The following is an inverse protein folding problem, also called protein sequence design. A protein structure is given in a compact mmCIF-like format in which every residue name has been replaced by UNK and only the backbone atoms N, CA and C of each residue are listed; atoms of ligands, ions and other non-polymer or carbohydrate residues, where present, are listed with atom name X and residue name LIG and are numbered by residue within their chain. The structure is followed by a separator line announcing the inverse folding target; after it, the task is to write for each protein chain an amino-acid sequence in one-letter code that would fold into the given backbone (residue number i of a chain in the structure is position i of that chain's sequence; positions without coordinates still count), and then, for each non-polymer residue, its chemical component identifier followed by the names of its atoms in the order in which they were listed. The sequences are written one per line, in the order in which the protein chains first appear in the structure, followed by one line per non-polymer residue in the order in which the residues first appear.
data_IF_081869548953
#
_entry.id   IF_081869548953
#
_cell.length_a   1.000
_cell.length_b   1.000
_cell.length_c   1.000
_cell.angle_alpha   90.00
_cell.angle_beta   90.00
_cell.angle_gamma   90.00
#
_symmetry.space_group_name_H-M   'P 1'
#
loop_
_entity.id
_entity.type
_entity.pdbx_description
1 polymer ?
#
# COMPACT_ATOMS: atom_id res chain seq x y z
N UNK A 1 -4.64 -9.66 -3.41
CA UNK A 1 -5.87 -10.30 -3.93
C UNK A 1 -6.51 -10.72 -3.00
N UNK A 2 -7.96 -10.98 -3.10
CA UNK A 2 -8.53 -11.58 -2.52
C UNK A 2 -8.68 -13.10 -2.27
N UNK A 3 -9.15 -14.06 -1.99
CA UNK A 3 -9.18 -15.83 -1.64
C UNK A 3 -10.31 -15.99 -2.53
N UNK A 4 -10.30 -16.45 -3.65
CA UNK A 4 -11.33 -16.35 -4.44
C UNK A 4 -11.60 -17.95 -4.02
N UNK A 5 -11.36 -18.50 -3.67
CA UNK A 5 -11.62 -20.37 -3.01
C UNK A 5 -12.83 -19.56 -2.27
N UNK A 6 -12.26 -18.66 -0.93
CA UNK A 6 -13.13 -18.08 0.13
C UNK A 6 -14.58 -17.31 -0.80
N UNK A 7 -14.11 -16.80 -1.57
CA UNK A 7 -15.58 -16.25 -2.46
C UNK A 7 -16.48 -16.73 -2.93
N UNK A 8 -15.82 -18.03 -3.60
CA UNK A 8 -16.83 -18.98 -4.25
C UNK A 8 -17.53 -19.32 -2.96
N UNK A 9 -17.07 -20.07 -1.96
CA UNK A 9 -18.11 -20.59 -0.76
C UNK A 9 -18.87 -19.36 -0.10
N UNK A 10 -18.65 -18.33 0.02
CA UNK A 10 -19.63 -16.79 0.62
C UNK A 10 -19.77 -15.59 -0.75
N UNK A 11 -19.91 -16.43 -1.73
CA UNK A 11 -20.12 -15.13 -2.14
C UNK A 11 -21.26 -13.49 -1.96
N UNK A 12 -21.83 -13.84 -1.17
CA UNK A 12 -23.22 -12.99 -0.58
C UNK A 12 -22.38 -12.41 -0.19
N UNK A 13 -21.71 -12.28 1.01
CA UNK A 13 -20.46 -12.13 1.88
C UNK A 13 -19.55 -11.33 1.17
N UNK A 14 -19.12 -11.39 0.37
CA UNK A 14 -17.94 -10.82 -0.55
C UNK A 14 -18.59 -9.63 -1.20
N UNK A 15 -19.71 -9.98 -1.79
CA UNK A 15 -19.92 -8.86 -2.60
C UNK A 15 -20.38 -8.07 -1.90
N UNK A 16 -21.40 -7.69 -0.70
CA UNK A 16 -21.81 -7.03 0.73
C UNK A 16 -20.57 -6.24 1.44
N UNK A 17 -19.89 -7.01 1.40
CA UNK A 17 -18.26 -6.33 1.83
C UNK A 17 -17.72 -5.51 1.32
N UNK A 18 -17.74 -5.60 -0.35
CA UNK A 18 -17.04 -4.76 -1.60
C UNK A 18 -17.93 -3.80 -1.77
N UNK A 19 -19.08 -4.02 -1.68
CA UNK A 19 -20.35 -2.82 -1.55
C UNK A 19 -20.14 -1.87 -0.89
N UNK A 20 -19.69 -1.35 0.13
CA UNK A 20 -18.94 -0.94 1.07
C UNK A 20 -17.78 0.26 0.31
N UNK A 21 -17.16 -0.30 -0.17
CA UNK A 21 -15.71 0.57 -0.54
C UNK A 21 -16.35 0.55 -2.35
N UNK A 22 -17.88 0.31 -3.22
CA UNK A 22 -18.06 0.43 -4.30
C UNK A 22 -17.72 -0.02 -5.48
N UNK A 23 -16.96 -1.56 -4.92
CA UNK A 23 -16.84 -2.67 -5.53
C UNK A 23 -17.29 -4.20 -6.06
N UNK A 24 -18.69 -3.73 -5.64
CA UNK A 24 -19.11 -4.93 -5.95
C UNK A 24 -19.54 -4.96 -7.53
N UNK A 25 -19.77 -4.49 -8.99
CA UNK A 25 -19.56 -4.62 -9.91
C UNK A 25 -18.33 -5.30 -10.21
N UNK A 26 -16.98 -5.00 -9.77
CA UNK A 26 -15.97 -5.50 -10.17
C UNK A 26 -15.78 -7.05 -9.24
N UNK A 27 -16.37 -7.43 -8.33
CA UNK A 27 -16.61 -8.56 -7.54
C UNK A 27 -17.49 -9.54 -8.69
N UNK A 28 -18.44 -9.20 -9.14
CA UNK A 28 -19.62 -9.48 -9.94
C UNK A 28 -18.61 -9.82 -11.61
N UNK A 29 -18.27 -9.21 -12.29
CA UNK A 29 -17.06 -9.63 -13.17
C UNK A 29 -16.42 -10.58 -12.90
N UNK A 30 -15.96 -10.76 -11.65
CA UNK A 30 -14.70 -11.29 -11.36
C UNK A 30 -15.51 -13.19 -10.93
N UNK A 31 -16.36 -12.87 -10.34
CA UNK A 31 -17.61 -14.62 -10.07
C UNK A 31 -17.99 -14.69 -11.70
N UNK A 32 -18.53 -14.15 -12.37
CA UNK A 32 -18.74 -14.52 -13.76
C UNK A 32 -17.35 -15.06 -14.47
N UNK A 33 -16.37 -14.45 -14.74
CA UNK A 33 -15.08 -14.58 -15.25
C UNK A 33 -14.78 -16.45 -14.72
N UNK A 34 -15.02 -16.53 -13.17
CA UNK A 34 -14.38 -17.61 -12.73
C UNK A 34 -15.20 -18.88 -13.02
N UNK A 35 -16.71 -18.31 -13.26
CA UNK A 35 -17.50 -19.85 -13.77
C UNK A 35 -17.59 -19.80 -14.84
N UNK A 36 -17.16 -19.33 -15.64
CA UNK A 36 -16.57 -19.44 -17.24
C UNK A 36 -15.59 -20.28 -17.12
N UNK A 37 -14.53 -20.33 -16.65
CA UNK A 37 -13.36 -20.64 -16.28
C UNK A 37 -12.73 -22.10 -15.78
N UNK A 38 -13.82 -22.16 -14.82
CA UNK A 38 -14.39 -23.37 -13.86
C UNK A 38 -15.02 -24.29 -15.37
N UNK A 39 -16.27 -23.69 -16.09
CA UNK A 39 -17.08 -24.44 -17.08
C UNK A 39 -16.16 -25.39 -18.05
N UNK A 40 -14.99 -24.36 -18.38
CA UNK A 40 -14.39 -25.15 -19.67
C UNK A 40 -13.19 -25.75 -18.89
N UNK A 41 -12.84 -25.62 -18.01
CA UNK A 41 -11.45 -26.65 -17.58
C UNK A 41 -11.75 -28.19 -17.48
N UNK A 42 -12.99 -28.77 -17.28
CA UNK A 42 -12.86 -29.85 -17.18
C UNK A 42 -13.38 -30.35 -18.68
N UNK A 43 -13.83 -29.83 -19.69
CA UNK A 43 -14.12 -29.83 -20.90
C UNK A 43 -12.85 -30.01 -21.83
N UNK A 44 -11.53 -29.56 -21.02
CA UNK A 44 -10.27 -30.26 -21.62
C UNK A 44 -10.09 -31.15 -21.22
N UNK A 45 -9.69 -31.27 -19.91
CA UNK A 45 -9.63 -32.83 -19.50
C UNK A 45 -9.92 -33.72 -20.06
N UNK A 46 -11.57 -33.98 -20.21
CA UNK A 46 -12.17 -34.87 -21.14
C UNK A 46 -11.50 -35.11 -22.12
N UNK A 47 -11.84 -33.95 -23.16
CA UNK A 47 -11.19 -33.97 -24.42
C UNK A 47 -9.73 -34.69 -24.61
N UNK A 48 -8.65 -34.30 -23.39
CA UNK A 48 -7.59 -34.80 -23.15
C UNK A 48 -7.34 -36.72 -23.18
N UNK A 49 -8.04 -36.64 -22.63
CA UNK A 49 -8.51 -38.22 -21.86
C UNK A 49 -9.00 -39.24 -23.01
N UNK A 50 -9.97 -38.38 -24.03
CA UNK A 50 -10.56 -39.14 -25.23
C UNK A 50 -9.43 -39.08 -26.20
N UNK A 51 -8.17 -38.42 -26.37
CA UNK A 51 -7.10 -38.78 -27.21
C UNK A 51 -6.44 -39.90 -26.93
N UNK A 52 -6.54 -40.62 -25.70
CA UNK A 52 -5.71 -41.75 -25.85
C UNK A 52 -6.15 -42.78 -26.39
N UNK A 53 -5.36 -43.35 -27.71
CA UNK A 53 -6.03 -45.10 -27.90
C UNK A 53 -4.93 -45.87 -27.62
N UNK A 54 -5.51 -46.95 -27.48
CA UNK A 54 -4.88 -48.37 -27.41
C UNK A 54 -4.24 -48.83 -29.04
N UNK A 55 -3.95 -49.02 -29.55
CA UNK A 55 -3.31 -49.58 -30.26
C UNK A 55 -3.09 -48.66 -31.54
N UNK A 56 -2.89 -49.42 -32.88
CA UNK A 56 -2.70 -48.63 -34.03
C UNK A 56 -4.09 -48.02 -34.91
N UNK A 57 -4.04 -47.55 -35.05
CA UNK A 57 -5.06 -46.53 -35.76
C UNK A 57 -6.04 -46.80 -37.07
N UNK A 58 -7.58 -47.13 -36.73
CA UNK A 58 -7.70 -47.17 -38.45
C UNK A 58 -8.22 -46.01 -38.97
N UNK A 59 -7.93 -45.78 -40.29
CA UNK A 59 -8.23 -44.88 -41.39
C UNK A 59 -9.60 -43.30 -41.11
N UNK A 60 -10.56 -43.93 -40.52
CA UNK A 60 -11.66 -43.39 -39.97
C UNK A 60 -11.55 -43.29 -38.51
N UNK A 61 -10.97 -44.16 -37.78
CA UNK A 61 -10.40 -43.66 -36.21
C UNK A 61 -9.33 -42.21 -35.88
N UNK A 62 -8.24 -42.10 -37.67
CA UNK A 62 -7.42 -41.35 -38.00
C UNK A 62 -8.49 -39.81 -37.80
N UNK A 63 -9.13 -40.11 -38.58
CA UNK A 63 -10.14 -38.75 -39.03
C UNK A 63 -10.92 -38.31 -37.84
N UNK A 64 -11.69 -39.21 -36.89
CA UNK A 64 -11.91 -38.43 -35.55
C UNK A 64 -10.83 -38.01 -34.46
N UNK A 65 -9.89 -38.43 -35.09
CA UNK A 65 -8.68 -37.96 -34.05
C UNK A 65 -8.43 -36.68 -34.37
N UNK A 66 -8.53 -36.41 -35.77
CA UNK A 66 -8.43 -35.17 -36.46
C UNK A 66 -9.36 -34.39 -35.64
N UNK A 67 -10.74 -34.65 -35.90
CA UNK A 67 -11.45 -33.81 -35.54
C UNK A 67 -11.33 -33.29 -33.81
N UNK A 68 -10.87 -34.47 -33.09
CA UNK A 68 -10.97 -33.92 -31.84
C UNK A 68 -9.95 -33.09 -31.49
N UNK A 69 -8.95 -33.28 -32.05
CA UNK A 69 -7.96 -32.59 -31.33
C UNK A 69 -8.07 -31.18 -32.33
N UNK A 70 -8.42 -30.74 -33.17
CA UNK A 70 -8.75 -29.66 -33.48
C UNK A 70 -9.54 -29.14 -32.38
N UNK A 71 -10.74 -29.70 -32.09
CA UNK A 71 -11.89 -29.38 -30.55
C UNK A 71 -11.20 -29.01 -29.43
N UNK A 72 -10.02 -30.22 -29.11
CA UNK A 72 -9.23 -29.82 -28.14
C UNK A 72 -8.20 -28.47 -28.61
N UNK A 73 -7.80 -27.73 -29.35
CA UNK A 73 -7.42 -26.97 -29.73
C UNK A 73 -8.26 -25.47 -29.23
N UNK A 74 -9.07 -25.28 -30.09
CA UNK A 74 -10.20 -24.32 -29.92
C UNK A 74 -10.50 -24.08 -28.16
N UNK A 75 -11.43 -25.62 -27.86
CA UNK A 75 -11.26 -25.50 -26.08
C UNK A 75 -10.45 -24.91 -24.93
N UNK A 76 -8.95 -25.33 -25.36
CA UNK A 76 -7.66 -25.00 -24.83
C UNK A 76 -7.53 -23.37 -24.93
N UNK A 77 -7.87 -22.66 -26.09
CA UNK A 77 -7.53 -21.07 -26.47
C UNK A 77 -8.89 -20.52 -25.56
N UNK A 78 -10.03 -21.34 -25.77
CA UNK A 78 -11.12 -20.59 -24.88
C UNK A 78 -10.75 -20.35 -23.65
N UNK A 79 -10.34 -21.38 -22.99
CA UNK A 79 -9.74 -21.49 -21.55
C UNK A 79 -8.81 -20.82 -21.38
N UNK A 80 -8.02 -20.85 -22.48
CA UNK A 80 -6.65 -19.27 -22.32
C UNK A 80 -7.32 -18.44 -21.91
N UNK A 81 -8.17 -17.67 -22.91
CA UNK A 81 -8.49 -16.52 -22.68
C UNK A 81 -9.55 -16.13 -21.51
N UNK A 82 -10.24 -17.05 -20.64
CA UNK A 82 -10.95 -17.32 -19.69
C UNK A 82 -10.16 -17.11 -18.48
N UNK A 83 -8.86 -17.50 -18.40
CA UNK A 83 -8.29 -18.03 -17.66
C UNK A 83 -7.24 -16.31 -17.06
N UNK A 84 -7.03 -15.67 -18.46
CA UNK A 84 -6.77 -14.56 -18.77
C UNK A 84 -8.00 -13.65 -18.09
N UNK A 85 -8.95 -13.45 -18.74
CA UNK A 85 -10.08 -12.60 -17.79
C UNK A 85 -10.27 -12.39 -16.48
N UNK A 86 -10.36 -13.95 -16.17
CA UNK A 86 -10.58 -14.38 -14.89
C UNK A 86 -9.51 -13.69 -13.78
N UNK A 87 -8.14 -13.87 -14.37
CA UNK A 87 -7.13 -12.88 -14.01
C UNK A 87 -6.87 -11.21 -13.90
N UNK A 88 -7.13 -11.17 -15.17
CA UNK A 88 -7.31 -9.31 -14.95
C UNK A 88 -8.45 -8.92 -14.05
N UNK A 89 -9.34 -9.99 -14.21
CA UNK A 89 -10.41 -9.21 -13.13
C UNK A 89 -10.42 -8.98 -11.84
N UNK A 90 -9.72 -10.38 -11.29
CA UNK A 90 -8.88 -10.75 -9.95
C UNK A 90 -7.80 -9.56 -9.59
N UNK A 91 -7.60 -9.32 -10.57
CA UNK A 91 -5.91 -7.83 -10.32
C UNK A 91 -6.86 -6.49 -9.70
N UNK A 92 -8.22 -6.59 -10.63
CA UNK A 92 -8.79 -5.58 -9.99
C UNK A 92 -10.21 -5.37 -9.10
N UNK A 93 -9.84 -6.41 -8.54
CA UNK A 93 -10.90 -6.44 -7.23
C UNK A 93 -10.13 -6.00 -6.10
N UNK A 94 -10.29 -4.67 -5.33
CA UNK A 94 -9.65 -4.84 -4.06
C UNK A 94 -9.60 -5.16 -2.67
N UNK A 95 -9.10 -4.91 -1.78
CA UNK A 95 -8.94 -6.10 -0.69
C UNK A 95 -10.64 -5.92 -0.06
N UNK A 96 -11.42 -7.24 0.94
CA UNK A 96 -12.32 -7.01 1.23
C UNK A 96 -12.00 -5.90 2.67
N UNK A 97 -12.95 -5.03 2.54
CA UNK A 97 -12.64 -3.90 4.11
C UNK A 97 -13.21 -4.72 5.44
N UNK A 98 -12.43 -5.19 6.12
CA UNK A 98 -12.98 -5.22 7.65
C UNK A 98 -14.19 -4.42 8.15
N UNK A 99 -14.64 -5.44 9.09
CA UNK A 99 -16.17 -5.04 9.66
C UNK A 99 -16.38 -3.80 10.00
N UNK A 100 -14.87 -3.55 11.14
CA UNK A 100 -14.92 -2.35 12.34
C UNK A 100 -14.27 -0.89 10.97
N UNK A 101 -13.90 -0.99 9.52
CA UNK A 101 -13.84 0.00 9.45
C UNK A 101 -15.39 0.99 8.96
N UNK A 102 -14.57 2.24 9.03
CA UNK A 102 -15.84 2.93 9.28
C UNK A 102 -16.25 2.75 7.30
N UNK A 103 -18.00 3.04 7.64
CA UNK A 103 -19.22 3.29 7.07
C UNK A 103 -18.49 4.50 5.98
N UNK A 104 -18.51 4.82 4.42
CA UNK A 104 -18.65 5.98 3.83
C UNK A 104 -17.46 5.80 2.73
N UNK A 105 -17.22 6.70 1.66
CA UNK A 105 -16.96 6.80 0.46
C UNK A 105 -15.81 7.76 0.39
N UNK A 106 -15.73 8.27 1.01
CA UNK A 106 -14.72 9.59 0.76
C UNK A 106 -13.56 10.45 2.28
N UNK A 107 -12.85 10.64 2.38
CA UNK A 107 -12.57 11.18 3.22
C UNK A 107 -12.72 11.89 4.15
N UNK A 108 -13.60 12.95 3.69
CA UNK A 108 -15.07 13.29 4.93
C UNK A 108 -15.59 12.13 5.93
N UNK A 109 -16.11 11.20 5.39
CA UNK A 109 -16.34 9.71 5.87
C UNK A 109 -15.96 9.31 6.94
N UNK A 110 -14.51 9.75 7.43
CA UNK A 110 -13.72 9.25 8.40
C UNK A 110 -14.14 9.86 9.37
N UNK A 111 -14.05 8.66 10.29
CA UNK A 111 -14.51 8.69 12.08
C UNK A 111 -13.53 9.30 13.06
N UNK A 112 -13.35 9.87 13.61
CA UNK A 112 -12.11 10.46 14.66
C UNK A 112 -12.53 9.39 15.73
N UNK A 113 -11.36 8.49 16.76
CA UNK A 113 -11.77 7.73 17.15
C UNK A 113 -10.68 8.25 18.74
N UNK A 114 -9.89 9.12 18.18
CA UNK A 114 -8.97 9.28 19.42
C UNK A 114 -8.39 11.10 18.94
N UNK A 115 -8.28 11.85 19.92
CA UNK A 115 -6.98 12.51 19.92
C UNK A 115 -5.91 12.96 21.20
N UNK A 116 -5.42 13.89 20.91
CA UNK A 116 -3.82 13.71 21.61
C UNK A 116 -3.67 15.25 21.80
N UNK A 117 -3.22 16.01 22.83
CA UNK A 117 -2.64 17.27 22.66
C UNK A 117 -3.78 18.72 22.47
N UNK A 118 -2.89 19.66 23.09
CA UNK A 118 -3.90 20.82 22.45
C UNK A 118 -3.71 21.58 21.28
N UNK A 119 -4.83 21.71 20.11
CA UNK A 119 -4.56 22.41 19.16
C UNK A 119 -4.48 24.10 19.26
N UNK A 120 -3.50 24.45 19.35
CA UNK A 120 -3.03 25.89 19.58
C UNK A 120 -3.13 26.57 18.52
N UNK A 121 -3.05 28.27 18.32
CA UNK A 121 -3.64 28.85 17.23
C UNK A 121 -2.10 29.07 16.54
N UNK A 122 -0.71 28.79 16.77
CA UNK A 122 0.29 29.32 16.74
C UNK A 122 0.56 30.31 16.67
N UNK A 123 1.74 31.03 15.48
CA UNK A 123 1.83 32.71 15.43
C UNK A 123 1.05 32.78 14.03
N UNK A 124 0.45 31.93 13.07
CA UNK A 124 -0.28 32.27 11.78
C UNK A 124 0.57 32.08 10.80
N UNK A 125 1.84 32.00 10.63
CA UNK A 125 2.93 31.99 10.00
C UNK A 125 2.62 30.14 9.24
N UNK A 126 2.73 29.93 7.68
CA UNK A 126 2.97 28.66 7.38
C UNK A 126 4.55 28.53 7.29
N UNK A 127 4.54 27.29 7.51
CA UNK A 127 5.96 26.31 7.49
C UNK A 127 7.20 26.76 6.43
N UNK A 128 6.75 27.65 5.35
CA UNK A 128 7.35 28.37 4.69
C UNK A 128 7.88 29.55 4.41
N UNK A 129 7.00 30.15 5.85
CA UNK A 129 7.94 31.20 5.89
C UNK A 129 8.74 30.91 7.17
N UNK A 130 8.31 30.19 7.84
CA UNK A 130 9.51 29.68 8.91
C UNK A 130 10.88 29.18 8.63
N UNK A 131 10.42 28.42 8.23
CA UNK A 131 11.86 27.45 7.41
C UNK A 131 12.03 27.92 6.17
N UNK A 132 13.64 27.33 5.97
CA UNK A 132 14.27 27.47 4.55
C UNK A 132 13.44 26.89 3.57
N UNK A 133 12.41 27.16 3.27
CA UNK A 133 11.99 26.29 1.98
C UNK A 133 11.86 26.93 0.62
N UNK A 134 12.87 26.36 -0.63
CA UNK A 134 12.41 27.29 -1.80
C UNK A 134 12.04 26.50 -2.95
N UNK A 135 10.75 27.12 -3.26
CA UNK A 135 9.85 26.23 -3.91
C UNK A 135 10.33 27.06 -5.13
N UNK A 136 10.50 27.81 -5.10
CA UNK A 136 10.71 28.38 -7.03
C UNK A 136 12.34 27.64 -7.75
N UNK A 137 13.32 27.89 -6.60
CA UNK A 137 14.65 27.03 -7.25
C UNK A 137 13.86 25.87 -7.54
N UNK A 138 13.06 25.35 -7.11
CA UNK A 138 12.74 23.81 -7.06
C UNK A 138 11.82 23.58 -8.22
N UNK A 139 11.14 24.59 -8.26
CA UNK A 139 10.30 24.62 -10.08
C UNK A 139 10.96 25.01 -10.96
N UNK A 140 12.54 25.82 -10.86
CA UNK A 140 13.56 26.45 -11.80
C UNK A 140 13.79 24.55 -12.29
N UNK A 141 14.52 24.08 -11.70
CA UNK A 141 15.10 22.40 -11.66
C UNK A 141 13.92 21.48 -12.35
N UNK A 142 12.69 21.34 -11.70
CA UNK A 142 12.48 20.18 -12.08
C UNK A 142 10.86 20.24 -12.41
N UNK A 143 10.48 21.57 -11.86
CA UNK A 143 8.95 21.86 -12.63
C UNK A 143 7.86 22.11 -11.03
N UNK A 144 6.55 22.34 -11.53
CA UNK A 144 6.14 22.59 -10.15
C UNK A 144 6.24 21.01 -9.30
N UNK A 145 5.49 21.83 -7.91
CA UNK A 145 5.75 20.51 -7.02
C UNK A 145 6.87 19.94 -6.32
N UNK A 146 7.75 20.59 -6.72
CA UNK A 146 9.20 20.69 -6.24
C UNK A 146 9.73 21.61 -5.38
N UNK A 147 10.42 21.23 -4.36
CA UNK A 147 11.15 21.81 -3.74
C UNK A 147 12.43 21.93 -2.55
N UNK A 148 13.21 22.68 -2.53
CA UNK A 148 14.13 22.33 -1.62
C UNK A 148 13.84 23.02 -0.69
N UNK A 149 14.63 22.01 0.76
CA UNK A 149 14.41 22.30 2.01
C UNK A 149 16.11 22.19 2.36
N UNK A 150 16.21 23.81 3.02
CA UNK A 150 17.78 23.82 2.77
C UNK A 150 18.17 24.43 4.72
N UNK A 151 19.72 24.29 4.45
CA UNK A 151 20.32 24.73 5.97
C UNK A 151 19.09 23.93 7.28
N UNK A 152 19.15 24.79 8.56
CA UNK A 152 18.50 24.25 9.37
C UNK A 152 17.46 23.39 9.64
N UNK A 153 16.44 24.29 8.20
CA UNK A 153 15.13 22.99 8.50
C UNK A 153 15.44 21.19 7.46
N UNK A 154 16.68 21.73 6.54
CA UNK A 154 16.90 20.42 6.16
C UNK A 154 17.56 19.06 7.38
N UNK A 155 18.36 19.90 8.66
CA UNK A 155 19.03 19.48 9.55
C UNK A 155 17.77 18.63 10.24
N UNK A 156 16.58 19.06 10.39
CA UNK A 156 15.51 18.80 11.28
C UNK A 156 15.01 18.08 10.58
N UNK A 157 14.74 17.75 9.11
CA UNK A 157 14.17 16.74 8.39
C UNK A 157 14.58 15.41 8.38
N UNK A 158 16.37 15.26 8.48
CA UNK A 158 17.35 14.41 8.67
C UNK A 158 16.97 13.97 10.28
N UNK A 159 16.82 14.89 11.30
CA UNK A 159 16.91 14.48 12.19
C UNK A 159 15.68 13.77 13.00
N UNK A 160 14.68 14.21 12.74
CA UNK A 160 13.20 13.41 12.44
C UNK A 160 13.31 11.77 11.83
N UNK A 161 13.79 11.89 10.92
CA UNK A 161 14.23 10.47 10.27
C UNK A 161 14.85 9.62 11.08
N UNK A 162 16.06 9.94 11.69
CA UNK A 162 16.79 9.61 12.31
C UNK A 162 16.32 8.96 14.09
N UNK A 163 15.69 10.46 14.30
CA UNK A 163 14.94 9.72 15.42
C UNK A 163 13.70 8.88 15.26
N UNK A 164 13.03 8.68 14.24
CA UNK A 164 12.07 7.50 13.78
C UNK A 164 12.76 6.29 13.56
N UNK A 165 13.58 6.06 12.63
CA UNK A 165 14.45 5.18 12.58
C UNK A 165 14.99 4.88 13.54
N UNK A 166 15.23 5.19 15.27
CA UNK A 166 16.45 5.05 16.02
C UNK A 166 14.92 4.19 16.93
N UNK A 167 14.11 4.93 17.00
CA UNK A 167 12.55 4.58 18.02
C UNK A 167 11.77 2.87 17.26
N UNK A 168 12.16 3.06 15.86
CA UNK A 168 11.67 1.69 15.53
C UNK A 168 12.68 0.44 15.85
N UNK A 169 14.26 0.57 15.63
CA UNK A 169 15.10 0.06 15.84
C UNK A 169 14.95 -0.90 17.53
N UNK A 170 14.72 0.16 18.70
CA UNK A 170 14.29 0.16 19.83
C UNK A 170 13.04 -0.55 19.99
N UNK A 171 11.75 -0.73 19.27
CA UNK A 171 10.82 -1.54 18.87
C UNK A 171 10.64 -2.95 18.58
N UNK A 172 12.42 -3.31 17.98
CA UNK A 172 12.62 -4.10 16.89
C UNK A 172 12.59 -4.89 15.64
N UNK A 173 12.25 -3.66 15.10
CA UNK A 173 12.35 -3.78 13.36
C UNK A 173 13.94 -3.31 13.10
N UNK A 174 13.81 -3.99 11.76
CA UNK A 174 15.28 -4.57 11.10
C UNK A 174 14.95 -2.97 9.86
N UNK A 175 15.96 -2.34 10.25
CA UNK A 175 16.33 -1.08 9.39
C UNK A 175 16.79 -1.44 8.13
N UNK A 176 16.41 -1.52 6.97
CA UNK A 176 16.95 -1.82 5.55
C UNK A 176 16.85 -0.28 4.88
N UNK A 177 17.68 -0.14 4.12
CA UNK A 177 18.05 0.68 2.68
C UNK A 177 17.13 0.13 1.84
N UNK A 178 16.17 0.37 0.72
CA UNK A 178 15.95 -0.48 -0.20
C UNK A 178 15.38 0.68 -2.04
N UNK A 179 15.85 -0.48 -2.68
CA UNK A 179 15.71 0.30 -3.93
C UNK A 179 14.79 1.42 -4.02
N UNK A 180 14.59 2.16 -4.55
CA UNK A 180 13.54 3.00 -5.00
C UNK A 180 12.68 3.10 -7.05
N UNK A 181 13.67 2.50 -7.46
CA UNK A 181 13.60 1.60 -8.46
C UNK A 181 13.03 -0.09 -8.50
N UNK A 182 11.90 -0.16 -8.82
CA UNK A 182 11.43 -1.66 -8.73
C UNK A 182 10.49 -1.82 -9.93
N UNK A 183 10.55 -3.30 -10.22
CA UNK A 183 10.05 -4.07 -11.56
C UNK A 183 8.49 -3.81 -11.30
N UNK A 184 7.80 -3.66 -12.32
CA UNK A 184 6.26 -4.26 -12.45
C UNK A 184 5.65 -4.99 -11.41
N UNK A 185 6.11 -6.02 -11.40
CA UNK A 185 5.62 -7.49 -10.42
C UNK A 185 5.29 -6.88 -9.15
N UNK A 186 6.77 -5.97 -8.69
CA UNK A 186 6.58 -5.47 -7.29
C UNK A 186 5.67 -4.60 -7.08
N UNK A 187 5.21 -3.37 -8.03
CA UNK A 187 4.21 -3.04 -8.31
C UNK A 187 2.65 -3.49 -8.18
N UNK A 188 2.58 -4.65 -8.93
CA UNK A 188 1.80 -5.40 -8.98
C UNK A 188 1.31 -6.44 -7.37
N UNK A 189 2.31 -6.69 -6.54
CA UNK A 189 2.60 -7.50 -6.01
C UNK A 189 1.73 -6.94 -4.52
N UNK A 190 2.29 -6.06 -4.45
CA UNK A 190 1.77 -4.81 -3.43
C UNK A 190 0.39 -4.53 -3.96
N UNK A 191 -0.09 -4.62 -4.76
CA UNK A 191 -1.71 -4.19 -5.34
C UNK A 191 -1.70 -2.57 -5.78
N UNK A 192 -0.24 -1.81 -5.66
CA UNK A 192 -0.69 -0.53 -6.35
C UNK A 192 -1.31 -0.49 -7.37
N UNK A 193 -0.53 -1.49 -8.85
CA UNK A 193 -1.43 -2.11 -9.58
C UNK A 193 -2.34 -2.91 -10.09
N UNK A 194 -3.20 -2.92 -10.84
CA UNK A 194 -2.81 -1.78 -12.48
C UNK A 194 -4.00 -0.19 -11.74
N UNK A 195 -4.61 -0.53 -10.36
CA UNK A 195 -5.19 0.49 -10.68
C UNK A 195 -4.61 1.90 -10.55
N UNK A 196 -3.15 1.91 -9.80
CA UNK A 196 -2.69 2.97 -9.37
C UNK A 196 -1.82 3.47 -10.56
N UNK A 197 -1.47 2.62 -11.97
CA UNK A 197 -0.47 3.30 -12.55
C UNK A 197 -0.05 4.65 -13.09
N UNK A 198 -1.22 5.25 -13.32
CA UNK A 198 -1.05 6.52 -13.53
C UNK A 198 -0.66 7.45 -12.39
N UNK A 199 -0.58 6.85 -11.42
CA UNK A 199 0.28 7.98 -10.05
C UNK A 199 1.93 7.52 -10.17
N UNK A 200 2.21 6.96 -11.50
CA UNK A 200 4.09 6.48 -10.74
C UNK A 200 4.83 6.66 -12.28
N UNK A 201 5.89 7.29 -11.29
CA UNK A 201 6.71 7.52 -12.71
C UNK A 201 7.11 6.35 -13.50
N UNK A 202 7.44 6.01 -14.44
CA UNK A 202 8.13 4.97 -15.68
C UNK A 202 9.20 5.54 -16.17
N UNK A 203 10.24 4.55 -15.58
CA UNK A 203 11.47 4.84 -16.48
C UNK A 203 11.66 3.30 -17.89
N UNK A 204 10.95 4.10 -18.69
CA UNK A 204 11.02 2.90 -19.82
C UNK A 204 11.91 2.28 -20.78
N UNK A 205 12.84 3.42 -20.38
CA UNK A 205 13.92 2.26 -21.08
C UNK A 205 14.61 0.89 -20.29
N UNK A 206 14.08 1.40 -18.60
CA UNK A 206 14.68 -0.01 -18.23
C UNK A 206 13.36 -0.81 -17.77
N UNK A 207 12.04 -0.08 -18.51
CA UNK A 207 10.93 -0.89 -17.47
C UNK A 207 10.71 -1.26 -16.10
N UNK A 208 11.20 0.15 -15.26
CA UNK A 208 11.21 0.30 -14.14
C UNK A 208 10.28 1.39 -13.82
N UNK A 209 9.95 1.47 -12.24
CA UNK A 209 9.44 2.59 -11.54
C UNK A 209 9.63 2.90 -11.03
N UNK A 210 9.73 4.17 -10.41
CA UNK A 210 10.05 4.95 -9.14
C UNK A 210 8.63 4.73 -8.15
N UNK A 211 9.11 4.18 -6.59
CA UNK A 211 8.19 3.96 -5.77
C UNK A 211 7.54 5.03 -5.36
N UNK A 212 6.40 5.35 -4.54
CA UNK A 212 5.50 6.25 -3.97
C UNK A 212 5.84 5.58 -2.56
N UNK A 213 6.47 4.58 -2.25
CA UNK A 213 6.43 4.25 -0.84
C UNK A 213 7.46 2.90 -0.58
N UNK A 214 8.49 3.01 0.38
CA UNK A 214 9.34 1.98 0.39
C UNK A 214 8.39 0.08 0.70
N UNK A 215 7.31 0.51 1.17
CA UNK A 215 6.29 -0.70 1.27
C UNK A 215 6.56 -1.67 0.33
N UNK A 216 6.19 -1.28 -0.82
CA UNK A 216 6.75 -2.09 -2.13
C UNK A 216 7.87 -2.09 -2.04
N UNK A 217 9.37 -2.50 -2.22
CA UNK A 217 10.56 -3.15 -2.31
C UNK A 217 10.41 -3.87 -0.67
N UNK A 218 10.03 -3.50 0.37
CA UNK A 218 9.51 -4.34 1.48
C UNK A 218 8.83 -5.70 1.42
N UNK A 219 8.12 -5.10 0.69
CA UNK A 219 6.78 -6.37 0.48
C UNK A 219 7.51 -7.36 -0.53
N UNK A 220 7.99 -7.03 -1.86
CA UNK A 220 8.80 -7.52 -2.78
C UNK A 220 10.20 -8.34 -3.04
N UNK A 221 10.86 -7.74 -1.39
CA UNK A 221 11.86 -8.38 -1.24
C UNK A 221 12.07 -10.14 -1.15
N UNK A 222 10.44 -10.34 -0.67
CA UNK A 222 9.88 -11.34 -0.09
C UNK A 222 9.08 -12.24 -1.23
N UNK A 223 9.19 -11.55 -2.44
CA UNK A 223 8.24 -12.33 -3.31
C UNK A 223 8.58 -13.76 -3.87
N UNK A 224 7.88 -14.49 -4.00
CA UNK A 224 7.99 -16.35 -4.33
C UNK A 224 8.50 -16.87 -3.09
N UNK A 225 8.88 -16.32 -1.63
CA UNK A 225 9.32 -17.35 -0.79
C UNK A 225 8.68 -17.71 0.19
N UNK A 226 8.95 -18.52 1.20
CA UNK A 226 8.52 -19.14 2.03
C UNK A 226 9.05 -18.57 3.42
N UNK A 227 8.52 -18.35 4.02
CA UNK A 227 9.05 -17.37 5.48
C UNK A 227 8.98 -18.94 6.41
N UNK A 228 10.22 -18.61 7.25
CA UNK A 228 10.25 -19.44 8.20
C UNK A 228 9.61 -19.24 9.18
N UNK A 229 10.09 -18.25 9.73
CA UNK A 229 9.38 -17.16 11.11
C UNK A 229 8.50 -15.81 10.92
N UNK A 230 7.59 -15.68 11.35
CA UNK A 230 6.83 -14.57 12.03
C UNK A 230 7.09 -14.48 13.35
N UNK A 231 6.51 -13.62 13.51
CA UNK A 231 6.55 -11.85 12.42
C UNK A 231 8.19 -11.62 12.10
N UNK A 232 7.67 -10.91 10.94
CA UNK A 232 8.67 -10.08 10.74
C UNK A 232 8.54 -8.55 11.21
N UNK A 233 9.77 -7.68 11.32
CA UNK A 233 9.35 -6.24 11.25
C UNK A 233 10.77 -5.72 10.82
N UNK A 234 10.08 -4.65 9.62
CA UNK A 234 11.31 -3.47 8.99
C UNK A 234 11.18 -2.50 8.81
N UNK A 235 11.63 -1.82 8.94
CA UNK A 235 11.48 -0.17 8.75
C UNK A 235 12.56 0.54 7.81
N UNK A 236 11.98 1.36 6.81
CA UNK A 236 13.35 1.75 5.74
C UNK A 236 12.62 3.10 5.48
N UNK A 237 14.14 4.02 5.13
CA UNK A 237 14.16 5.36 4.61
C UNK A 237 14.33 5.04 3.26
N UNK A 238 13.47 5.77 2.77
CA UNK A 238 13.41 5.86 1.18
C UNK A 238 13.03 7.69 0.41
N UNK A 239 13.20 7.80 -0.99
CA UNK A 239 12.62 9.17 -1.37
C UNK A 239 11.32 7.89 -1.93
N UNK A 240 10.13 8.94 -2.04
CA UNK A 240 9.03 8.76 -2.60
C UNK A 240 8.96 9.67 -3.81
N UNK A 241 7.97 9.60 -5.06
CA UNK A 241 7.81 9.58 -5.96
C UNK A 241 6.18 9.55 -6.35
N UNK A 242 5.71 10.72 -6.86
CA UNK A 242 4.13 10.61 -6.63
C UNK A 242 3.89 11.09 -8.05
N UNK A 243 3.12 11.12 -9.26
CA UNK A 243 2.54 12.26 -10.15
C UNK A 243 1.51 12.79 -9.27
N UNK A 244 0.83 12.66 -8.63
CA UNK A 244 -0.13 13.47 -8.14
C UNK A 244 -0.99 13.45 -8.87
N UNK A 245 -1.54 12.67 -10.33
CA UNK A 245 -2.35 12.76 -11.13
C UNK A 245 -3.71 12.75 -10.74
N UNK A 246 -4.75 12.29 -9.84
CA UNK A 246 -6.08 12.68 -9.22
C UNK A 246 -5.58 13.82 -8.71
N UNK A 247 -4.90 14.69 -7.90
CA UNK A 247 -4.99 15.86 -7.08
C UNK A 247 -4.67 17.13 -7.33
N UNK A 248 -5.69 17.77 -8.77
CA UNK A 248 -5.55 18.71 -9.66
C UNK A 248 -6.13 19.74 -8.57
N UNK A 249 -5.61 20.68 -8.52
CA UNK A 249 -5.74 21.92 -7.76
C UNK A 249 -6.07 22.22 -6.24
N UNK A 250 -5.54 20.65 -5.54
CA UNK A 250 -5.01 20.21 -4.12
C UNK A 250 -3.89 20.95 -3.99
N UNK A 251 -3.95 21.34 -2.49
CA UNK A 251 -2.80 21.85 -2.13
C UNK A 251 -1.63 22.47 -3.35
N UNK A 252 -1.86 23.30 -4.25
CA UNK A 252 -1.08 23.35 -5.12
C UNK A 252 -0.03 24.64 -4.58
N UNK A 253 0.45 24.88 -3.38
CA UNK A 253 1.14 26.19 -2.70
C UNK A 253 2.10 24.80 -1.29
N UNK A 254 3.35 25.52 -1.03
CA UNK A 254 4.52 24.63 -0.63
C UNK A 254 4.72 23.22 -0.47
N UNK A 255 5.34 22.45 0.84
CA UNK A 255 5.71 21.40 0.64
C UNK A 255 5.03 19.98 0.91
N UNK A 256 3.52 20.04 1.05
CA UNK A 256 2.50 19.51 1.94
C UNK A 256 2.15 18.27 0.77
N UNK A 257 1.84 18.63 -0.26
CA UNK A 257 2.13 17.86 -1.64
C UNK A 257 2.64 17.93 -2.67
N UNK A 258 3.66 17.05 -3.43
CA UNK A 258 4.96 17.26 -3.70
C UNK A 258 5.09 15.85 -3.98
N UNK A 259 5.47 16.07 -5.78
CA UNK A 259 6.24 14.64 -6.48
C UNK A 259 7.42 13.73 -6.25
N UNK A 260 8.13 14.43 -5.14
CA UNK A 260 9.19 13.67 -4.09
C UNK A 260 8.72 14.50 -3.25
N UNK A 261 9.05 12.86 -2.38
CA UNK A 261 9.62 13.39 -0.97
C UNK A 261 10.10 12.33 -0.12
N UNK A 262 10.45 12.45 1.35
CA UNK A 262 10.99 11.52 2.06
C UNK A 262 9.85 10.85 3.13
N UNK A 263 10.06 9.63 3.15
CA UNK A 263 9.32 8.70 3.98
C UNK A 263 10.53 7.85 5.25
N UNK A 264 9.92 7.45 6.45
CA UNK A 264 10.42 5.89 7.28
C UNK A 264 8.71 5.27 7.24
N UNK A 265 9.20 4.51 6.16
CA UNK A 265 7.93 3.57 6.50
C UNK A 265 7.93 2.06 7.58
N UNK A 266 7.57 1.72 7.80
CA UNK A 266 7.14 0.29 8.81
C UNK A 266 6.23 -0.77 7.55
N UNK A 267 6.78 -2.11 7.58
CA UNK A 267 5.93 -2.79 6.97
C UNK A 267 6.42 -4.30 8.36
N UNK A 268 5.37 -4.73 8.36
CA UNK A 268 5.01 -6.05 9.27
C UNK A 268 4.65 -6.91 8.32
N UNK A 269 4.95 -8.53 8.48
CA UNK A 269 4.90 -9.96 8.39
C UNK A 269 4.73 -10.11 9.43
N UNK A 270 3.30 -11.05 9.44
CA UNK A 270 2.55 -11.42 10.32
C UNK A 270 1.53 -12.67 10.61
N UNK A 271 1.16 -13.91 11.03
CA UNK A 271 0.33 -14.44 11.30
C UNK A 271 -1.30 -14.02 11.39
N UNK A 272 -2.15 -14.44 10.28
CA UNK A 272 -3.35 -14.40 10.25
C UNK A 272 -4.13 -13.35 11.52
N UNK A 273 -3.88 -14.19 12.74
CA UNK A 273 -4.57 -14.27 14.12
C UNK A 273 -3.83 -13.38 14.91
N UNK A 274 -2.37 -12.72 14.56
CA UNK A 274 -1.91 -12.04 15.42
C UNK A 274 -2.14 -10.33 14.59
N UNK A 275 -2.56 -10.41 13.33
CA UNK A 275 -2.61 -8.87 12.43
C UNK A 275 -3.27 -7.76 13.07
N UNK A 276 -4.53 -8.33 13.62
CA UNK A 276 -5.00 -6.79 14.57
C UNK A 276 -4.11 -6.00 15.69
N UNK A 277 -3.95 -6.99 16.10
CA UNK A 277 -2.64 -6.67 17.43
C UNK A 277 -1.61 -6.00 17.09
N UNK A 278 -1.02 -6.53 15.87
CA UNK A 278 0.03 -5.55 15.28
C UNK A 278 -0.28 -4.63 14.74
N UNK A 279 -1.52 -4.59 14.41
CA UNK A 279 -2.15 -3.18 13.76
C UNK A 279 -2.44 -1.91 14.59
N UNK A 280 -2.73 -2.67 15.61
CA UNK A 280 -2.97 -1.42 17.24
C UNK A 280 -2.02 -1.15 17.69
N UNK A 281 -0.53 -2.17 17.93
CA UNK A 281 0.80 -1.76 18.27
C UNK A 281 1.42 -1.15 17.18
N UNK A 282 1.60 -0.72 15.95
CA UNK A 282 2.10 0.33 14.93
C UNK A 282 1.19 1.28 14.95
N UNK A 283 0.38 1.17 15.54
CA UNK A 283 -0.60 2.43 15.40
C UNK A 283 0.15 3.21 16.88
N UNK A 284 -0.01 2.97 17.58
CA UNK A 284 0.63 2.93 19.00
C UNK A 284 1.97 3.46 19.18
N UNK A 285 2.61 2.65 17.93
CA UNK A 285 3.94 3.49 17.75
C UNK A 285 3.96 5.09 16.82
N UNK A 286 3.38 4.89 15.64
CA UNK A 286 2.85 6.09 15.13
C UNK A 286 2.69 7.15 16.21
N UNK A 287 2.25 7.02 17.48
CA UNK A 287 0.88 8.28 17.98
C UNK A 287 2.20 8.50 18.64
N UNK A 288 3.11 7.28 19.66
CA UNK A 288 4.32 7.46 20.74
C UNK A 288 5.68 8.52 19.94
N UNK A 289 5.27 8.45 18.64
CA UNK A 289 6.28 9.23 17.75
C UNK A 289 6.01 10.84 17.69
N UNK A 290 4.50 11.07 17.81
CA UNK A 290 4.33 12.25 17.41
C UNK A 290 4.28 12.70 18.95
N UNK A 291 3.76 12.08 19.91
CA UNK A 291 3.79 12.46 21.41
C UNK A 291 5.22 12.66 21.94
N UNK A 292 6.03 12.19 21.42
CA UNK A 292 7.80 12.26 21.55
C UNK A 292 8.07 13.34 21.23
N UNK A 293 7.42 14.52 20.50
CA UNK A 293 7.75 15.22 19.86
C UNK A 293 7.17 16.43 20.00
N UNK A 294 5.46 16.78 20.97
CA UNK A 294 4.54 16.81 21.35
C UNK A 294 3.90 17.53 20.58
N UNK A 295 3.48 17.50 19.02
CA UNK A 295 2.88 17.43 18.17
C UNK A 295 1.56 17.13 18.73
N UNK A 296 0.29 17.95 18.33
CA UNK A 296 -1.11 18.09 18.43
C UNK A 296 -1.59 17.15 17.19
N UNK A 297 -2.23 15.96 17.79
CA UNK A 297 -2.98 15.10 16.62
C UNK A 297 -4.28 14.34 17.33
N UNK A 298 -5.07 13.97 15.99
CA UNK A 298 -5.95 13.42 15.95
C UNK A 298 -5.75 11.85 15.13
N UNK A 299 -6.41 10.84 15.44
CA UNK A 299 -6.47 9.27 14.85
C UNK A 299 -8.06 9.05 14.33
N UNK A 300 -8.02 8.98 13.09
CA UNK A 300 -9.19 8.80 12.31
C UNK A 300 -9.68 7.48 11.47
N UNK A 301 -10.32 6.61 12.05
CA UNK A 301 -10.52 5.35 11.07
C UNK A 301 -10.82 5.55 9.78
N UNK A 302 -10.26 5.24 8.98
CA UNK A 302 -10.47 5.61 7.32
C UNK A 302 -11.96 4.73 6.67
N UNK A 303 -12.64 5.73 6.02
CA UNK A 303 -14.06 5.03 5.14
C UNK A 303 -13.53 4.04 4.53
N UNK A 304 -14.29 3.04 4.19
CA UNK A 304 -14.07 2.04 3.74
C UNK A 304 -14.32 2.01 1.85
N UNK A 305 -14.54 3.36 1.34
CA UNK A 305 -14.29 3.90 0.15
C UNK A 305 -13.11 4.22 -0.52
N UNK A 306 -12.37 4.94 1.11
CA UNK A 306 -10.87 5.65 0.88
C UNK A 306 -10.46 4.94 1.05
N UNK A 307 -10.20 3.88 1.21
CA UNK A 307 -8.98 2.51 1.55
C UNK A 307 -8.41 2.28 0.21
N UNK A 308 -6.60 2.39 0.42
CA UNK A 308 -5.92 1.72 -0.76
C UNK A 308 -6.81 0.45 -1.44
N UNK A 309 -6.18 0.29 -2.64
CA UNK A 309 -6.68 -1.11 -3.31
C UNK A 309 -6.59 -2.35 -2.29
N UNK A 310 -5.59 -2.40 -1.48
CA UNK A 310 -4.59 -3.41 -0.89
C UNK A 310 -5.10 -3.25 0.56
N UNK A 311 -5.73 -2.48 1.34
CA UNK A 311 -6.03 -2.30 2.47
C UNK A 311 -7.43 -2.82 3.07
N UNK A 312 -7.50 -3.55 4.01
CA UNK A 312 -8.82 -4.31 4.84
C UNK A 312 -8.75 -2.96 5.91
N UNK A 313 -8.53 -2.07 6.52
CA UNK A 313 -8.58 -1.23 7.43
C UNK A 313 -7.51 -0.83 7.30
N UNK A 314 -7.70 1.18 7.57
CA UNK A 314 -6.65 2.24 7.71
C UNK A 314 -7.27 3.05 8.98
N UNK A 315 -5.70 3.38 9.98
CA UNK A 315 -6.20 4.52 10.55
C UNK A 315 -5.31 5.35 10.15
N UNK A 316 -5.66 6.96 10.11
CA UNK A 316 -4.89 8.00 9.66
C UNK A 316 -4.48 8.74 10.46
N UNK A 317 -3.32 9.07 11.24
CA UNK A 317 -3.41 10.49 12.38
C UNK A 317 -3.13 11.60 11.25
N UNK A 318 -3.68 12.21 12.16
CA UNK A 318 -3.48 14.08 11.01
C UNK A 318 -3.42 14.86 12.40
N UNK A 319 -2.10 15.41 11.83
CA UNK A 319 -1.63 16.67 13.12
C UNK A 319 -2.26 17.56 13.01
N UNK A 320 -2.36 18.67 14.14
CA UNK A 320 -2.62 19.76 13.53
C UNK A 320 -2.11 20.74 12.90
N UNK A 321 -2.13 21.98 12.05
CA UNK A 321 -1.86 22.86 11.66
C UNK A 321 -2.04 24.02 11.55
N UNK A 322 -1.69 24.83 12.60
CA UNK A 322 -2.08 26.30 13.05
C UNK A 322 -2.49 27.28 12.00
N UNK A 323 -0.95 27.00 10.89
CA UNK A 323 -1.14 28.27 9.77
C UNK A 323 -2.94 27.95 8.98
N UNK A 324 -3.49 26.65 8.81
CA UNK A 324 -4.41 26.57 7.69
C UNK A 324 -5.50 26.23 9.03
N UNK A 325 -5.55 26.44 10.34
CA UNK A 325 -6.94 26.08 11.61
C UNK A 325 -7.30 24.79 11.37
N UNK A 326 -6.44 23.61 10.81
CA UNK A 326 -6.97 22.22 10.62
C UNK A 326 -6.30 21.41 11.13
N UNK A 327 -6.79 20.06 11.07
CA UNK A 327 -5.77 18.94 11.40
C UNK A 327 -5.79 18.62 9.98
N UNK A 328 -4.41 17.69 9.20
CA UNK A 328 -4.21 17.39 8.20
C UNK A 328 -3.22 15.79 8.47
N UNK A 329 -3.72 14.86 7.29
CA UNK A 329 -3.07 13.97 7.62
C UNK A 329 -1.19 13.64 7.66
N UNK A 330 -0.42 13.19 8.13
CA UNK A 330 1.14 13.16 8.46
C UNK A 330 1.46 11.70 8.20
N UNK A 331 0.56 10.53 8.53
CA UNK A 331 0.97 9.56 8.81
C UNK A 331 -0.29 8.02 8.54
N UNK A 332 -0.04 6.99 8.22
CA UNK A 332 -0.97 5.83 8.23
C UNK A 332 -0.95 4.87 8.41
N UNK A 333 -1.52 3.91 8.92
CA UNK A 333 -1.48 2.56 9.66
C UNK A 333 -2.35 1.53 8.68
N UNK A 334 -1.90 0.99 7.97
CA UNK A 334 -3.25 0.07 7.12
C UNK A 334 -2.37 -1.63 7.64
N UNK A 335 -3.66 -2.31 7.93
CA UNK A 335 -3.90 -3.75 7.68
C UNK A 335 -4.29 -4.54 6.60
N UNK A 336 -3.21 -4.83 5.73
CA UNK A 336 -3.81 -5.61 3.88
C UNK A 336 -3.77 -7.04 3.81
N UNK A 337 -4.07 -7.37 5.24
CA UNK A 337 -4.30 -9.01 5.53
C UNK A 337 -3.41 -9.79 4.76
N UNK A 338 -3.37 -10.47 4.08
CA UNK A 338 -3.05 -11.56 3.31
C UNK A 338 -3.40 -10.87 1.52
N UNK A 339 -3.57 -10.13 1.43
CA UNK A 339 -3.72 -9.86 -0.08
C UNK A 339 -2.91 -9.47 -0.36
N UNK A 340 -1.28 -8.53 -0.04
CA UNK A 340 -0.39 -8.72 -0.82
C UNK A 340 0.40 -9.76 -1.19
N UNK A 341 0.38 -10.63 0.00
CA UNK A 341 1.26 -11.96 0.22
C UNK A 341 0.75 -12.91 -0.66
N UNK A 342 -0.69 -12.96 -1.29
CA UNK A 342 -1.15 -13.97 -2.17
C UNK A 342 -0.97 -12.77 -3.82
N UNK A 343 -0.47 -11.82 -3.95
CA UNK A 343 -0.15 -11.34 -4.61
C UNK A 343 0.73 -11.73 -5.54
N UNK A 344 2.25 -11.55 -4.43
CA UNK A 344 3.53 -11.89 -4.49
C UNK A 344 4.18 -13.23 -4.19
N UNK A 345 2.95 -13.89 -3.82
CA UNK A 345 3.27 -15.55 -4.11
C UNK A 345 4.03 -15.92 -2.46
N UNK A 346 3.97 -14.78 -1.52
CA UNK A 346 4.47 -15.29 -0.02
C UNK A 346 3.95 -15.81 0.82
N UNK A 347 4.45 -17.32 1.16
CA UNK A 347 3.73 -18.29 2.01
C UNK A 347 4.27 -18.42 3.50
N UNK A 348 4.26 -18.86 4.16
CA UNK A 348 4.84 -19.09 5.35
C UNK A 348 4.51 -20.55 6.31
N UNK A 349 5.60 -21.51 7.07
CA UNK A 349 5.34 -22.55 7.32
C UNK A 349 4.49 -22.05 9.02
N UNK A 350 3.21 -22.89 8.35
CA UNK A 350 1.98 -22.55 9.67
C UNK A 350 2.03 -23.86 10.37
N UNK A 351 3.37 -24.66 11.04
CA UNK A 351 3.44 -25.39 11.75
C UNK A 351 2.99 -26.89 11.09
N UNK A 352 4.14 -27.69 11.24
CA UNK A 352 4.65 -28.84 10.51
C UNK A 352 4.70 -28.78 9.39
N UNK A 353 4.27 -29.15 8.54
CA UNK A 353 4.37 -29.22 6.74
C UNK A 353 3.21 -28.41 6.28
N UNK A 354 2.17 -27.68 6.83
CA UNK A 354 1.26 -26.81 5.72
C UNK A 354 1.88 -25.97 6.11
N UNK A 355 1.53 -25.01 4.73
CA UNK A 355 1.95 -23.82 4.17
C UNK A 355 1.12 -23.09 4.26
N UNK A 356 0.51 -21.67 4.76
CA UNK A 356 -0.25 -20.27 4.84
C UNK A 356 0.49 -19.27 4.23
N UNK A 357 -0.76 -18.17 4.32
CA UNK A 357 -0.46 -16.76 3.73
C UNK A 357 -0.11 -15.79 4.71
N UNK A 358 0.56 -15.08 4.80
CA UNK A 358 0.71 -14.73 5.77
C UNK A 358 0.07 -13.07 5.59
N UNK A 359 -0.43 -12.44 7.12
CA UNK A 359 -0.73 -11.07 6.68
C UNK A 359 0.62 -10.12 6.73
N UNK A 360 0.23 -8.85 5.93
CA UNK A 360 1.02 -7.44 5.68
C UNK A 360 0.42 -6.26 6.12
N UNK A 361 1.25 -5.51 6.75
CA UNK A 361 0.85 -3.97 7.60
C UNK A 361 1.88 -3.25 7.23
N UNK A 362 1.43 -2.13 6.83
CA UNK A 362 2.41 -0.99 6.46
C UNK A 362 1.94 0.14 7.48
N UNK A 363 2.52 1.00 7.69
CA UNK A 363 2.48 2.61 8.30
C UNK A 363 3.29 2.99 8.18
N UNK A 364 3.23 4.33 7.94
CA UNK A 364 4.38 5.78 7.77
C UNK A 364 4.58 6.39 9.74
N UNK A 365 6.39 6.09 10.05
CA UNK A 365 6.66 6.24 10.78
C UNK A 365 7.20 8.04 11.11
N UNK A 366 7.36 8.89 9.99
CA UNK A 366 7.90 10.45 9.42
C UNK A 366 7.69 10.37 8.24
N UNK A 367 7.26 11.86 7.79
CA UNK A 367 7.70 12.17 6.08
C UNK A 367 7.86 13.61 6.56
N UNK A 368 7.83 14.30 5.02
CA UNK A 368 8.35 15.91 5.04
C UNK A 368 6.95 16.79 5.91
N UNK A 369 5.98 16.04 6.10
CA UNK A 369 4.89 16.85 6.37
C UNK A 369 4.91 17.13 8.02
N UNK A 370 5.55 16.11 8.90
CA UNK A 370 5.95 16.57 9.94
C UNK A 370 7.00 17.40 10.16
N UNK A 371 8.17 17.76 9.41
CA UNK A 371 8.83 18.89 9.74
C UNK A 371 7.76 20.07 9.54
N UNK A 372 7.02 20.00 8.36
CA UNK A 372 5.95 21.27 8.22
C UNK A 372 4.97 21.35 9.69
N UNK A 373 4.49 20.57 10.49
CA UNK A 373 3.49 20.23 11.23
C UNK A 373 4.62 21.20 12.56
N UNK A 374 6.24 20.42 12.49
CA UNK A 374 6.71 20.85 14.08
C UNK A 374 6.84 22.25 13.69
N UNK A 375 7.25 22.59 12.24
CA UNK A 375 7.74 24.25 12.34
C UNK A 375 6.23 25.81 12.23
N UNK A 376 5.51 24.96 12.03
CA UNK A 376 3.95 25.94 12.36
C UNK A 376 3.86 25.75 13.90
N UNK A 377 3.59 24.67 14.42
CA UNK A 377 3.38 24.45 16.33
C UNK A 377 4.26 24.88 17.21
N UNK A 378 5.39 25.21 16.36
CA UNK A 378 6.93 25.51 17.51
C UNK A 378 7.23 27.04 16.98
N UNK A 379 6.65 27.39 16.00
CA UNK A 379 7.46 28.92 15.53
C UNK A 379 8.77 29.11 14.84
N UNK A 380 9.20 27.92 14.88
CA UNK A 380 10.59 27.71 13.94
C UNK A 380 11.41 27.04 15.66
N UNK A 381 10.68 27.22 16.58
CA UNK A 381 11.64 27.04 17.83
C UNK A 381 11.84 24.47 17.43
N UNK A 382 12.66 23.88 17.82
CA UNK A 382 12.85 22.83 17.63
C UNK A 382 12.85 21.78 19.08
N UNK A 383 11.88 20.96 19.05
CA UNK A 383 11.71 20.00 19.96
C UNK A 383 12.82 19.40 20.20
N UNK A 384 13.12 19.28 21.68
CA UNK A 384 14.19 18.66 22.08
C UNK A 384 14.92 17.43 22.16
N UNK A 385 13.88 16.52 21.80
CA UNK A 385 13.93 14.85 21.01
C UNK A 385 14.51 15.22 19.67
N UNK A 386 14.82 16.22 19.17
CA UNK A 386 15.37 16.04 17.69
C UNK A 386 16.39 16.59 17.77
N UNK A 387 17.31 17.58 18.77
CA UNK A 387 18.29 18.26 19.18
C UNK A 387 19.12 17.02 19.25
N UNK A 388 19.30 16.01 19.80
CA UNK A 388 20.00 15.28 20.40
C UNK A 388 20.45 14.32 18.95
N UNK A 389 19.27 14.05 17.62
CA UNK A 389 19.85 13.47 16.42
C UNK A 389 20.51 14.79 15.65
N UNK A 390 20.93 15.89 16.00
CA UNK A 390 21.44 16.73 15.31
C UNK A 390 20.92 18.05 14.52
N UNK A 391 19.37 17.65 15.17
CA UNK A 391 18.34 19.24 14.49
C UNK A 391 19.18 20.39 15.22
N UNK A 392 19.27 21.80 14.96
CA UNK A 392 19.32 22.81 15.55
C UNK A 392 18.11 23.35 16.97
N UNK A 393 18.69 23.70 17.56
CA UNK A 393 17.51 24.64 18.72
C UNK A 393 16.06 25.42 17.72
N UNK A 394 16.60 26.05 17.08
CA UNK A 394 16.00 26.63 16.23
C UNK A 394 15.99 26.90 14.95
N UNK A 395 14.93 27.21 14.03
CA UNK A 395 15.39 27.55 12.30
C UNK A 395 14.65 29.09 12.13
#
# INVERSE_FOLDING_TARGET
MIDIRAARNDPERFRAALARRGAATAFDELMAADALWRELLPQVDDLRAQQKLQGKPTPEQLEELRARKERLAAVEAELAAAEAARDAALAKVPNVPHDSAADGMTEDDAVEIKRWGEAGPGDGREASEIGQIDMERGAKVSGSRFGFILDGTALVSFALYHYALDRLVNEGFTAVLPPVLVREEAMYGTGFFPSDKADYYEVTADKLYLVGTSEVPLIAMHMDEILDMLPLHYCAFSSCFRRESGAAGRDTRGLFRVHQFQKVEMVVYTTPDASWDEHERMLAIEESLLQGLDLPYRVVNTAAGDLSSAAAKRYDIEAWFPAQDRYREVTSCSNTTDYQARRSGIRYRAGGKSLDTPHTLNGTAATDRWTLAILENFGGAIPEALQRFGAPARV
#
